data_IF_579715117387
#
_entry.id   IF_579715117387
#
_cell.length_a   1.000
_cell.length_b   1.000
_cell.length_c   1.000
_cell.angle_alpha   90.00
_cell.angle_beta   90.00
_cell.angle_gamma   90.00
#
_symmetry.space_group_name_H-M   'P 1'
#
loop_
_entity.id
_entity.type
_entity.pdbx_description
1 polymer ?
#
# COMPACT_ATOMS: atom_id res chain seq x y z
N UNK A 1 -4.27 25.75 15.67
CA UNK A 1 -5.16 24.19 16.17
C UNK A 1 -6.10 23.52 15.36
N UNK A 2 -7.07 24.16 14.82
CA UNK A 2 -8.11 23.69 14.10
C UNK A 2 -7.41 23.28 12.44
N UNK A 3 -7.20 24.40 11.88
CA UNK A 3 -5.98 24.35 11.26
C UNK A 3 -5.41 23.91 10.30
N UNK A 4 -4.23 23.07 11.48
CA UNK A 4 -2.98 22.18 11.55
C UNK A 4 -3.97 20.59 11.82
N UNK A 5 -5.14 20.26 12.34
CA UNK A 5 -6.15 19.15 11.94
C UNK A 5 -6.70 18.84 10.78
N UNK A 6 -7.28 20.18 9.93
CA UNK A 6 -7.75 19.76 8.66
C UNK A 6 -6.83 18.74 7.57
N UNK A 7 -5.36 19.91 7.60
CA UNK A 7 -4.32 19.55 7.06
C UNK A 7 -3.88 18.11 7.26
N UNK A 8 -4.18 18.16 8.24
CA UNK A 8 -3.46 16.74 8.89
C UNK A 8 -4.61 15.02 8.21
N UNK A 9 -6.17 15.77 8.55
CA UNK A 9 -6.55 14.75 7.61
C UNK A 9 -6.48 14.23 6.52
N UNK A 10 -6.70 15.50 5.70
CA UNK A 10 -5.93 15.63 3.91
C UNK A 10 -4.77 14.82 3.91
N UNK A 11 -4.11 14.59 4.24
CA UNK A 11 -2.92 13.75 4.22
C UNK A 11 -2.76 12.80 4.39
N UNK A 12 -3.64 12.54 5.62
CA UNK A 12 -3.64 11.02 5.95
C UNK A 12 -4.78 10.50 5.37
N UNK A 13 -5.61 11.06 4.84
CA UNK A 13 -6.66 10.65 3.90
C UNK A 13 -5.62 9.90 2.27
N UNK A 14 -5.75 11.43 1.99
CA UNK A 14 -4.51 10.83 1.00
C UNK A 14 -3.81 9.21 0.70
N UNK A 15 -3.37 9.73 2.11
CA UNK A 15 -2.65 8.14 1.80
C UNK A 15 -2.90 6.90 2.51
N UNK A 16 -4.36 7.01 3.12
CA UNK A 16 -5.09 6.03 3.72
C UNK A 16 -5.77 5.55 2.67
N UNK A 17 -6.94 6.46 1.33
CA UNK A 17 -6.78 6.08 0.48
C UNK A 17 -6.04 4.99 -0.73
N UNK A 18 -4.95 6.07 -1.25
CA UNK A 18 -3.97 5.02 -2.07
C UNK A 18 -3.55 3.37 -1.03
N UNK A 19 -3.28 3.41 0.21
CA UNK A 19 -3.03 2.11 0.68
C UNK A 19 -3.73 1.49 0.33
N UNK A 20 -5.09 1.65 0.74
CA UNK A 20 -6.36 0.79 0.67
C UNK A 20 -6.57 0.44 -0.99
N UNK A 21 -5.98 1.11 -1.75
CA UNK A 21 -6.70 0.70 -3.64
C UNK A 21 -5.46 -0.13 -3.42
N UNK A 22 -4.36 0.01 -3.42
CA UNK A 22 -2.88 -0.37 -3.55
C UNK A 22 -2.97 -2.09 -3.06
N UNK A 23 -3.04 -2.00 -1.80
CA UNK A 23 -3.33 -3.22 -0.97
C UNK A 23 -4.66 -4.36 -1.10
N UNK A 24 -5.75 -3.56 -1.60
CA UNK A 24 -6.66 -4.23 -2.23
C UNK A 24 -7.15 -4.46 -3.71
N UNK A 25 -6.38 -4.10 -4.29
CA UNK A 25 -6.23 -4.28 -5.60
C UNK A 25 -5.62 -5.90 -6.08
N UNK A 26 -4.93 -6.22 -5.22
CA UNK A 26 -3.72 -7.60 -5.71
C UNK A 26 -4.91 -8.41 -4.24
N UNK A 27 -5.43 -8.11 -3.04
CA UNK A 27 -6.14 -8.94 -2.14
C UNK A 27 -7.37 -9.69 -3.02
N UNK A 28 -8.08 -8.22 -3.10
CA UNK A 28 -9.50 -8.72 -3.99
C UNK A 28 -9.26 -9.35 -5.13
N UNK A 29 -8.31 -8.63 -5.48
CA UNK A 29 -8.15 -9.27 -7.31
C UNK A 29 -7.88 -10.75 -7.12
N UNK A 30 -6.85 -11.70 -6.44
CA UNK A 30 -6.53 -12.70 -6.34
C UNK A 30 -7.81 -13.60 -5.81
N UNK A 31 -8.45 -13.27 -4.55
CA UNK A 31 -9.77 -13.78 -4.14
C UNK A 31 -11.21 -14.05 -5.06
N UNK A 32 -11.27 -12.82 -6.33
CA UNK A 32 -11.61 -12.70 -6.83
C UNK A 32 -11.61 -13.84 -7.94
N UNK A 33 -10.43 -13.83 -8.47
CA UNK A 33 -9.94 -14.88 -9.68
C UNK A 33 -10.06 -16.26 -8.84
N UNK A 34 -10.07 -16.69 -7.69
CA UNK A 34 -10.55 -17.78 -7.34
C UNK A 34 -11.84 -18.09 -6.85
N UNK A 35 -12.93 -17.06 -6.31
CA UNK A 35 -13.95 -17.48 -6.81
C UNK A 35 -14.46 -17.93 -8.45
N UNK A 36 -14.09 -17.24 -9.22
CA UNK A 36 -14.72 -17.55 -10.69
C UNK A 36 -13.56 -18.80 -11.37
N UNK A 37 -13.15 -19.16 -10.65
CA UNK A 37 -12.46 -20.10 -11.28
C UNK A 37 -11.17 -19.99 -12.69
N UNK A 38 -10.98 -18.74 -12.63
CA UNK A 38 -9.98 -18.51 -13.13
C UNK A 38 -8.61 -18.29 -12.75
N UNK A 39 -8.06 -18.31 -11.81
CA UNK A 39 -7.10 -18.80 -11.50
C UNK A 39 -6.20 -19.60 -12.13
N UNK A 40 -6.84 -20.59 -12.31
CA UNK A 40 -5.81 -21.93 -13.61
C UNK A 40 -5.98 -20.95 -14.86
N UNK A 41 -6.19 -20.14 -15.45
CA UNK A 41 -6.01 -19.41 -16.69
C UNK A 41 -4.67 -19.13 -16.12
N UNK A 42 -4.83 -18.14 -15.26
CA UNK A 42 -3.77 -17.16 -14.92
C UNK A 42 -2.29 -18.36 -14.42
N UNK A 43 -2.79 -19.46 -14.01
CA UNK A 43 -1.32 -20.38 -13.95
C UNK A 43 -0.86 -20.79 -15.33
N UNK A 44 -1.71 -20.87 -15.87
CA UNK A 44 -1.39 -21.43 -17.28
C UNK A 44 -0.50 -20.56 -18.67
N UNK A 45 -0.51 -19.14 -17.94
CA UNK A 45 0.04 -17.94 -18.72
C UNK A 45 1.07 -18.26 -18.80
N UNK A 46 1.93 -18.14 -20.26
CA UNK A 46 3.22 -17.99 -20.78
C UNK A 46 4.34 -17.62 -19.73
N UNK A 47 3.84 -16.38 -19.09
CA UNK A 47 4.91 -15.45 -18.17
C UNK A 47 4.69 -15.78 -17.02
N UNK A 48 4.08 -17.16 -16.39
CA UNK A 48 3.44 -17.53 -15.12
C UNK A 48 3.00 -16.47 -14.03
N UNK A 49 2.28 -17.41 -13.45
CA UNK A 49 1.49 -15.98 -12.43
C UNK A 49 1.74 -14.99 -11.63
N UNK A 50 3.15 -15.09 -10.93
CA UNK A 50 3.67 -14.63 -9.75
C UNK A 50 4.15 -12.68 -11.01
N UNK A 51 4.76 -12.60 -11.83
CA UNK A 51 4.95 -11.70 -13.47
C UNK A 51 3.84 -11.37 -12.99
N UNK A 52 2.76 -12.34 -13.80
CA UNK A 52 1.20 -11.59 -14.43
C UNK A 52 0.52 -10.80 -12.96
N UNK A 53 1.09 -11.21 -12.00
CA UNK A 53 0.53 -10.45 -10.36
C UNK A 53 0.80 -9.39 -10.12
N UNK A 54 2.57 -9.41 -10.16
CA UNK A 54 3.70 -8.32 -9.93
C UNK A 54 3.21 -6.85 -11.26
N UNK A 55 2.66 -6.94 -12.14
CA UNK A 55 2.33 -6.36 -13.27
C UNK A 55 0.46 -5.66 -12.51
N UNK A 56 0.22 -6.37 -12.78
CA UNK A 56 -1.15 -6.03 -12.15
C UNK A 56 -1.48 -4.65 -11.09
N UNK A 57 -0.25 -5.68 -10.16
CA UNK A 57 -0.13 -4.44 -8.87
C UNK A 57 0.66 -2.93 -9.64
N UNK A 58 1.28 -3.15 -10.07
CA UNK A 58 2.31 -2.22 -10.77
C UNK A 58 1.12 -1.07 -10.97
N UNK A 59 0.03 -1.34 -12.25
CA UNK A 59 -1.22 -0.76 -12.23
C UNK A 59 -2.11 -0.40 -11.64
N UNK A 60 -2.32 -1.34 -10.55
CA UNK A 60 -3.34 -0.62 -9.32
C UNK A 60 -2.53 0.08 -8.87
N UNK A 61 -1.10 0.03 -8.40
CA UNK A 61 -0.23 1.45 -8.44
C UNK A 61 -0.76 2.89 -8.86
N UNK A 62 -0.69 2.77 -9.94
CA UNK A 62 -0.47 3.83 -10.71
C UNK A 62 -2.09 4.29 -10.91
N UNK A 63 -2.96 3.65 -10.96
CA UNK A 63 -4.11 3.84 -10.39
C UNK A 63 -4.47 4.52 -9.58
N UNK A 64 -4.22 3.85 -8.31
CA UNK A 64 -4.04 4.70 -6.99
C UNK A 64 -3.91 6.21 -6.71
N UNK A 65 -2.84 6.49 -7.85
CA UNK A 65 -2.22 7.29 -8.02
C UNK A 65 -2.72 9.00 -8.57
N UNK A 66 -3.47 7.63 -9.61
CA UNK A 66 -4.46 8.97 -10.52
C UNK A 66 -5.71 9.17 -9.48
N UNK A 67 -6.17 7.98 -8.78
CA UNK A 67 -7.67 8.43 -7.68
C UNK A 67 -7.24 9.61 -6.78
N UNK A 68 -5.99 9.00 -6.03
CA UNK A 68 -5.54 9.90 -5.13
C UNK A 68 -4.93 11.50 -5.22
N UNK A 69 -4.14 11.31 -6.41
CA UNK A 69 -4.29 12.90 -6.83
C UNK A 69 -5.27 13.94 -7.33
N UNK A 70 -6.99 13.10 -7.84
CA UNK A 70 -7.99 13.55 -7.86
C UNK A 70 -8.79 13.54 -6.67
N UNK A 71 -8.30 12.64 -5.94
CA UNK A 71 -9.02 13.27 -4.44
C UNK A 71 -8.15 14.33 -3.71
N UNK A 72 -7.20 14.40 -3.72
CA UNK A 72 -6.45 15.27 -3.06
C UNK A 72 -6.44 16.72 -3.42
N UNK A 73 -6.86 17.32 -4.59
CA UNK A 73 -7.33 18.19 -5.29
C UNK A 73 -8.64 18.80 -5.22
N UNK A 74 -9.34 17.86 -5.53
CA UNK A 74 -11.03 17.61 -4.82
C UNK A 74 -11.32 18.03 -2.92
N UNK A 75 -10.17 17.41 -2.08
CA UNK A 75 -10.39 17.56 -0.88
C UNK A 75 -9.56 19.40 -0.60
N UNK A 76 -8.37 19.80 -1.31
CA UNK A 76 -7.55 20.97 -0.86
C UNK A 76 -8.77 21.61 -1.87
N UNK A 77 -9.82 21.60 -2.28
CA UNK A 77 -10.37 22.84 -3.29
C UNK A 77 -11.76 22.76 -2.47
N UNK A 78 -12.33 21.78 -1.74
CA UNK A 78 -13.57 21.99 -0.70
C UNK A 78 -13.46 22.60 0.41
N UNK A 79 -12.04 22.09 0.94
CA UNK A 79 -11.57 22.47 2.53
C UNK A 79 -10.89 24.49 2.23
N UNK A 80 -10.84 24.93 1.12
CA UNK A 80 -9.56 25.94 1.09
C UNK A 80 -8.62 26.20 1.13
N UNK A 81 -8.15 24.24 1.57
CA UNK A 81 -6.47 24.49 1.95
C UNK A 81 -5.94 23.93 1.19
N UNK A 82 -4.21 25.22 0.35
CA UNK A 82 -3.66 24.58 -0.60
C UNK A 82 -2.60 24.02 0.24
N UNK A 83 -2.28 22.85 -0.04
CA UNK A 83 -0.89 22.15 0.89
C UNK A 83 0.30 21.98 -0.17
N UNK A 84 1.72 22.32 -0.06
CA UNK A 84 2.75 21.97 -0.83
C UNK A 84 2.96 20.75 -1.64
N UNK A 85 2.16 21.27 -2.66
CA UNK A 85 2.69 19.65 -3.89
C UNK A 85 3.23 19.68 -4.90
N UNK A 86 4.56 19.55 -4.11
CA UNK A 86 5.61 19.22 -5.08
C UNK A 86 5.93 18.03 -5.43
N UNK A 87 5.65 17.41 -6.89
CA UNK A 87 5.69 16.28 -7.15
C UNK A 87 6.73 15.36 -7.43
N UNK A 88 7.92 16.31 -7.45
CA UNK A 88 9.40 15.81 -7.44
C UNK A 88 9.51 14.86 -5.91
N UNK A 89 8.78 15.87 -4.66
CA UNK A 89 9.13 15.18 -3.40
C UNK A 89 7.92 14.39 -2.96
N UNK A 90 6.40 14.57 -3.31
CA UNK A 90 5.41 13.79 -2.75
C UNK A 90 5.35 12.58 -3.88
N UNK A 91 5.60 12.53 -5.03
CA UNK A 91 5.03 11.31 -5.55
C UNK A 91 6.03 10.40 -4.82
N UNK A 92 7.65 10.46 -4.77
CA UNK A 92 8.52 9.59 -4.40
C UNK A 92 8.24 8.57 -3.28
N UNK A 93 7.88 9.85 -1.82
CA UNK A 93 7.57 9.98 -0.80
C UNK A 93 6.33 9.18 -0.54
N UNK A 94 5.40 9.22 -1.22
CA UNK A 94 4.22 8.51 -1.18
C UNK A 94 4.23 7.13 -1.77
N UNK A 95 5.17 6.62 -2.93
CA UNK A 95 5.26 5.56 -3.49
C UNK A 95 5.94 4.63 -2.67
N UNK A 96 7.20 5.13 -2.10
CA UNK A 96 7.68 4.11 -0.83
C UNK A 96 6.86 3.95 0.48
N UNK A 97 5.93 5.35 0.71
CA UNK A 97 5.13 4.98 1.74
C UNK A 97 3.95 3.74 1.78
N UNK A 98 3.39 3.64 0.06
CA UNK A 98 2.12 2.64 -0.15
C UNK A 98 3.41 1.25 -0.13
N UNK A 99 3.95 1.03 -0.94
CA UNK A 99 4.68 -0.10 -0.87
C UNK A 99 4.65 -0.93 0.23
N UNK A 100 5.32 -0.64 1.84
CA UNK A 100 4.76 -1.48 2.62
C UNK A 100 3.16 -2.09 2.65
N UNK A 101 2.00 -1.36 2.00
CA UNK A 101 1.09 -1.71 2.34
C UNK A 101 0.75 -2.79 0.59
N UNK A 102 1.34 -2.38 -0.65
CA UNK A 102 1.69 -3.85 -1.39
C UNK A 102 1.70 -4.87 -0.50
N UNK A 103 3.51 -4.46 -0.32
CA UNK A 103 3.36 -5.99 0.61
C UNK A 103 2.30 -6.87 1.80
N UNK A 104 1.78 -6.23 2.18
CA UNK A 104 0.86 -6.82 3.09
C UNK A 104 -0.29 -7.44 2.00
N UNK A 105 -0.76 -6.33 1.14
CA UNK A 105 -1.84 -7.23 -0.15
C UNK A 105 -0.95 -8.47 -0.87
N UNK A 106 0.39 -8.95 -1.11
CA UNK A 106 0.77 -9.70 -1.39
C UNK A 106 0.63 -11.16 -0.54
N UNK A 107 1.22 -10.95 1.41
CA UNK A 107 0.72 -11.59 2.02
C UNK A 107 -0.65 -12.52 1.97
N UNK A 108 -1.93 -11.26 1.82
CA UNK A 108 -3.09 -11.86 2.34
C UNK A 108 -3.67 -11.86 0.38
N UNK A 109 -2.96 -11.68 -0.90
CA UNK A 109 -3.20 -12.42 -2.01
C UNK A 109 -2.94 -13.93 -1.91
N UNK A 110 -1.41 -13.91 -1.62
CA UNK A 110 -0.86 -15.81 -1.07
C UNK A 110 -2.35 -16.46 -0.11
N UNK A 111 -2.17 -15.66 0.80
CA UNK A 111 -3.53 -16.30 1.50
C UNK A 111 -4.47 -16.31 0.86
N UNK A 112 -5.43 -15.66 0.13
CA UNK A 112 -6.38 -15.94 -0.56
C UNK A 112 -6.49 -17.57 -1.28
N UNK A 113 -5.49 -18.01 -1.84
CA UNK A 113 -5.15 -19.29 -2.76
C UNK A 113 -5.46 -20.23 -1.66
N UNK A 114 -4.77 -20.32 -0.26
CA UNK A 114 -5.04 -21.16 0.36
C UNK A 114 -6.45 -20.85 1.09
N UNK A 115 -7.33 -20.15 1.38
CA UNK A 115 -7.74 -19.77 2.27
C UNK A 115 -9.55 -18.79 1.77
N UNK A 116 -10.52 -19.55 1.08
CA UNK A 116 -11.68 -19.33 0.51
C UNK A 116 -12.22 -18.03 1.42
N UNK A 117 -12.29 -18.20 2.48
CA UNK A 117 -13.11 -17.18 3.26
C UNK A 117 -11.92 -16.00 4.05
N UNK A 118 -11.49 -15.11 3.91
CA UNK A 118 -10.41 -14.11 4.58
C UNK A 118 -11.17 -12.67 4.04
N UNK A 119 -11.92 -12.71 3.28
CA UNK A 119 -13.06 -10.98 3.02
C UNK A 119 -12.91 -10.30 4.47
N UNK A 120 -13.13 -11.13 5.56
CA UNK A 120 -13.20 -10.17 6.47
C UNK A 120 -11.94 -9.55 7.23
N UNK A 121 -10.66 -10.41 7.30
CA UNK A 121 -9.43 -10.01 7.52
C UNK A 121 -8.87 -8.90 6.52
N UNK A 122 -9.62 -8.89 5.34
CA UNK A 122 -9.35 -7.79 4.25
C UNK A 122 -9.91 -6.46 5.20
N UNK A 123 -11.18 -6.22 5.87
CA UNK A 123 -11.55 -5.45 5.98
C UNK A 123 -10.76 -5.34 7.67
N UNK A 124 -10.40 -6.01 8.62
CA UNK A 124 -9.74 -5.90 9.26
C UNK A 124 -7.98 -4.94 9.24
N UNK A 125 -7.31 -5.40 8.07
CA UNK A 125 -6.25 -4.69 7.66
C UNK A 125 -6.22 -3.30 7.46
N UNK A 126 -7.64 -3.03 6.48
CA UNK A 126 -8.28 -1.82 6.08
C UNK A 126 -8.33 -0.69 7.60
N UNK A 127 -9.09 -0.97 8.28
CA UNK A 127 -8.72 -0.56 9.92
C UNK A 127 -7.58 -0.01 10.43
N UNK A 128 -6.70 -1.07 10.35
CA UNK A 128 -5.58 -1.18 10.57
C UNK A 128 -4.16 -0.44 10.27
N UNK A 129 -4.40 -0.16 8.85
CA UNK A 129 -3.63 0.87 8.17
C UNK A 129 -3.91 2.32 8.73
N UNK A 130 -5.21 2.88 9.04
CA UNK A 130 -5.67 4.01 9.56
C UNK A 130 -5.02 4.10 11.23
N UNK A 131 -4.60 3.18 11.99
CA UNK A 131 -3.76 3.59 12.95
C UNK A 131 -2.55 3.08 12.75
N UNK A 132 -2.18 2.67 11.58
CA UNK A 132 -0.78 2.71 11.40
C UNK A 132 -0.31 4.08 11.00
N UNK A 133 -0.82 4.63 10.00
CA UNK A 133 -1.06 6.13 9.47
C UNK A 133 -0.96 7.36 10.62
N UNK A 134 -1.97 7.02 11.84
CA UNK A 134 -1.83 7.91 12.71
C UNK A 134 -0.76 7.68 13.72
N UNK A 135 0.55 6.74 13.70
CA UNK A 135 0.75 6.30 14.62
C UNK A 135 2.36 7.88 15.06
N UNK A 136 2.22 7.95 16.49
CA UNK A 136 2.78 8.93 16.75
C UNK A 136 4.48 8.32 16.51
N UNK A 137 5.05 9.07 15.43
CA UNK A 137 6.32 8.02 15.18
C UNK A 137 7.48 9.16 15.96
N UNK A 138 7.07 10.47 16.54
CA UNK A 138 8.09 11.55 17.17
C UNK A 138 7.73 10.93 18.98
N UNK A 139 7.19 10.72 19.46
CA UNK A 139 7.19 10.11 20.61
C UNK A 139 7.92 8.76 20.90
N UNK A 140 7.83 8.02 20.33
CA UNK A 140 8.28 6.87 19.93
C UNK A 140 8.73 6.67 19.04
N UNK A 141 10.60 6.28 18.64
CA UNK A 141 10.69 6.28 17.57
C UNK A 141 11.24 4.95 16.78
N UNK A 142 10.79 3.79 17.76
CA UNK A 142 11.01 2.59 17.09
C UNK A 142 9.46 1.87 16.47
N UNK A 143 8.08 3.25 16.41
CA UNK A 143 7.12 2.71 15.42
C UNK A 143 7.37 3.26 14.23
N UNK A 144 8.96 4.04 13.99
CA UNK A 144 9.24 4.11 12.71
C UNK A 144 9.17 2.87 11.53
N UNK A 145 9.28 2.23 12.65
CA UNK A 145 9.73 1.02 11.41
C UNK A 145 8.43 -0.05 11.00
N UNK A 146 7.38 0.54 11.68
CA UNK A 146 5.96 -0.03 10.83
C UNK A 146 5.55 0.37 9.53
N UNK A 147 4.64 -0.41 9.28
CA UNK A 147 3.89 0.16 7.45
C UNK A 147 3.51 1.60 7.48
N UNK A 148 3.71 2.63 6.76
CA UNK A 148 3.72 3.49 6.19
C UNK A 148 3.91 4.37 7.40
N UNK A 149 3.96 4.50 8.41
CA UNK A 149 4.21 5.34 10.06
C UNK A 149 5.47 6.03 9.10
N UNK A 150 6.45 5.75 8.83
CA UNK A 150 7.87 6.76 8.60
C UNK A 150 7.33 7.97 7.65
N UNK A 151 6.54 7.24 6.66
CA UNK A 151 6.06 8.01 5.11
C UNK A 151 5.08 8.51 5.47
N UNK A 152 3.65 8.54 6.35
CA UNK A 152 3.13 9.63 7.02
C UNK A 152 3.82 10.94 7.53
N UNK A 153 4.66 10.69 8.62
CA UNK A 153 5.68 11.42 8.83
C UNK A 153 5.76 12.22 8.06
N UNK A 154 7.14 11.64 7.04
CA UNK A 154 7.23 12.65 5.77
C UNK A 154 6.56 13.15 4.53
N UNK A 155 5.59 12.36 4.66
CA UNK A 155 4.46 13.36 3.63
C UNK A 155 3.83 14.27 4.37
N UNK A 156 3.97 14.18 5.50
CA UNK A 156 3.00 15.25 6.13
C UNK A 156 4.04 16.41 6.51
N UNK A 157 5.13 16.65 6.61
CA UNK A 157 5.85 17.40 6.73
C UNK A 157 6.13 18.21 5.59
N UNK A 158 6.48 17.50 4.53
CA UNK A 158 6.77 17.98 2.98
C UNK A 158 5.42 18.50 2.22
N UNK A 159 4.12 18.06 2.81
CA UNK A 159 3.12 18.73 2.61
C UNK A 159 2.41 20.09 3.07
N UNK A 160 2.71 20.35 4.08
CA UNK A 160 2.46 21.15 5.47
C UNK A 160 3.46 22.10 5.29
N UNK A 161 4.95 21.59 5.42
CA UNK A 161 6.05 22.77 5.44
C UNK A 161 6.30 23.28 4.26
N UNK A 162 6.16 22.09 3.02
CA UNK A 162 7.26 22.57 1.74
C UNK A 162 8.49 22.25 2.38
N UNK A 163 8.92 20.80 2.90
CA UNK A 163 9.96 20.63 2.88
C UNK A 163 10.00 19.57 1.53
N UNK A 164 11.67 19.95 0.94
CA UNK A 164 11.73 19.35 -0.18
C UNK A 164 12.52 17.62 -0.34
N UNK A 165 12.43 16.28 -1.02
CA UNK A 165 13.04 15.48 -0.60
C UNK A 165 14.28 15.35 -0.32
N UNK A 166 15.51 16.09 -0.53
CA UNK A 166 16.44 16.25 -0.27
C UNK A 166 17.33 16.98 0.90
N UNK A 167 16.02 17.84 1.08
CA UNK A 167 16.16 18.40 2.95
C UNK A 167 16.30 17.44 3.81
N UNK A 168 15.40 16.22 3.48
CA UNK A 168 15.03 15.57 4.84
C UNK A 168 16.64 14.78 5.00
N UNK A 169 16.42 14.59 6.28
CA UNK A 169 17.70 13.60 6.67
C UNK A 169 17.74 12.25 6.02
N UNK A 170 19.21 12.15 5.74
CA UNK A 170 19.46 10.73 5.22
C UNK A 170 19.06 9.38 5.90
N UNK A 171 18.86 9.42 7.37
CA UNK A 171 18.30 8.83 7.96
C UNK A 171 16.78 8.08 7.91
N UNK A 172 15.70 9.32 7.75
CA UNK A 172 14.85 9.19 7.88
C UNK A 172 14.34 8.55 6.23
N UNK A 173 15.00 8.80 5.42
CA UNK A 173 15.22 8.40 3.83
C UNK A 173 15.74 7.11 3.53
N UNK A 174 16.47 6.57 4.66
CA UNK A 174 16.96 5.32 4.28
C UNK A 174 16.09 4.41 5.08
N UNK A 175 15.09 4.96 6.39
CA UNK A 175 14.43 3.93 6.81
C UNK A 175 13.21 3.69 6.31
N UNK A 176 12.94 4.98 5.55
CA UNK A 176 11.62 4.60 4.38
C UNK A 176 12.11 3.93 3.09
N UNK A 177 12.83 3.87 2.78
CA UNK A 177 13.42 2.58 1.74
C UNK A 177 13.59 1.27 2.20
N UNK A 178 14.19 1.06 3.32
CA UNK A 178 14.08 -0.14 4.22
C UNK A 178 12.89 -1.14 4.26
N UNK A 179 12.11 -0.26 4.82
CA UNK A 179 10.97 -0.46 5.27
C UNK A 179 9.68 -0.76 4.26
N UNK A 180 10.00 -0.19 3.25
CA UNK A 180 9.50 -0.19 1.53
C UNK A 180 9.85 -1.58 1.15
N UNK A 181 11.10 -2.05 0.88
CA UNK A 181 11.67 -2.89 0.71
C UNK A 181 11.45 -3.92 1.24
N UNK A 182 11.82 -4.47 2.63
CA UNK A 182 11.43 -5.47 3.55
C UNK A 182 10.37 -5.65 3.47
N UNK A 183 9.03 -4.79 3.65
CA UNK A 183 7.77 -4.81 3.64
C UNK A 183 7.20 -5.77 2.36
N UNK A 184 7.87 -5.47 0.91
CA UNK A 184 7.78 -5.45 -0.47
C UNK A 184 7.58 -7.00 -0.31
N UNK A 185 9.17 -7.36 0.02
CA UNK A 185 10.11 -8.65 -0.69
C UNK A 185 9.53 -9.64 0.93
N UNK A 186 9.33 -9.02 1.58
CA UNK A 186 8.49 -10.52 2.65
C UNK A 186 7.10 -11.13 1.94
N UNK A 187 6.63 -9.39 1.75
CA UNK A 187 5.20 -10.00 1.02
C UNK A 187 5.27 -10.77 -0.24
N UNK A 188 6.04 -10.66 -0.74
CA UNK A 188 5.76 -11.44 -2.24
C UNK A 188 6.64 -12.67 -2.00
N UNK A 189 7.60 -12.83 -1.27
CA UNK A 189 8.54 -14.41 -0.98
C UNK A 189 7.11 -15.07 -0.24
N UNK A 190 6.31 -14.54 0.77
CA UNK A 190 4.85 -14.97 1.36
C UNK A 190 4.29 -15.41 0.40
N UNK A 191 4.00 -14.33 -0.96
CA UNK A 191 3.01 -14.66 -2.12
C UNK A 191 3.42 -16.10 -2.78
N UNK A 192 4.94 -16.02 -3.22
CA UNK A 192 5.32 -16.89 -3.54
C UNK A 192 5.26 -18.49 -3.10
N UNK A 193 5.86 -18.18 -1.75
CA UNK A 193 5.69 -19.55 -0.76
C UNK A 193 4.49 -20.25 -1.44
N UNK A 194 3.16 -19.38 -0.73
CA UNK A 194 2.05 -20.41 -0.60
C UNK A 194 1.48 -20.12 -2.53
N UNK A 195 1.51 -19.55 -3.62
CA UNK A 195 1.87 -20.27 -4.91
C UNK A 195 2.37 -21.70 -5.32
N UNK A 196 3.51 -21.65 -4.82
CA UNK A 196 4.55 -22.71 -4.87
C UNK A 196 3.88 -23.94 -3.93
N UNK A 197 3.15 -23.98 -2.95
CA UNK A 197 2.59 -24.83 -1.98
C UNK A 197 1.05 -25.23 -2.69
N UNK A 198 0.47 -24.19 -3.43
CA UNK A 198 -1.35 -24.77 -3.87
C UNK A 198 -0.58 -25.17 -4.88
N UNK A 199 0.34 -25.47 -5.65
CA UNK A 199 0.73 -26.35 -7.38
C UNK A 199 1.08 -27.24 -6.78
N UNK A 200 2.19 -27.95 -5.68
CA UNK A 200 2.59 -28.84 -5.05
C UNK A 200 1.05 -29.83 -4.49
N UNK A 201 0.28 -29.48 -3.63
CA UNK A 201 -0.89 -30.11 -3.17
C UNK A 201 -2.13 -30.40 -4.48
N UNK A 202 -1.97 -29.66 -5.37
CA UNK A 202 -3.44 -30.09 -6.38
C UNK A 202 -4.69 -29.12 -6.20
N UNK A 203 -4.55 -28.08 -5.06
CA UNK A 203 -5.69 -27.65 -4.94
C UNK A 203 -6.54 -27.06 -5.62
N UNK A 204 -5.62 -26.67 -7.13
CA UNK A 204 -6.63 -25.73 -8.12
C UNK A 204 -8.00 -26.21 -8.67
N UNK A 205 -7.86 -27.58 -8.64
CA UNK A 205 -9.08 -28.29 -9.52
C UNK A 205 -9.84 -28.72 -8.39
N UNK A 206 -10.67 -27.89 -7.25
CA UNK A 206 -11.68 -28.23 -6.34
C UNK A 206 -12.30 -26.98 -5.72
N UNK A 207 -12.55 -25.85 -6.95
CA UNK A 207 -13.62 -24.95 -6.97
C UNK A 207 -15.35 -25.18 -7.22
#
# INVERSE_FOLDING_TARGET
>A
AITDSIEWIIVGYLLWTMSVAAYGGLSWGVAREAQWGTLEQLFMSPFGFGPVMAVKTVVNVLEAFLWGGVTLVVMMAVTGRWLAVDPLTVVPIVALAVAPAVGIGFVFGGLSIRFKRIENAFQLVQFLLIGLIATPVEQYPLLRWLPLAQGSKMLRTAMQEGVRLWAFPAADLAVLVVTAVAYLGVGYAAFHYCQRWARREGVMGHY
#
